data_IF_305409444602
#
_entry.id   IF_305409444602
#
_cell.length_a   1.000
_cell.length_b   1.000
_cell.length_c   1.000
_cell.angle_alpha   90.00
_cell.angle_beta   90.00
_cell.angle_gamma   90.00
#
_symmetry.space_group_name_H-M   'P 1'
#
loop_
_entity.id
_entity.type
_entity.pdbx_description
1 polymer ?
#
# COMPACT_ATOMS: atom_id res chain seq x y z
N UNK A 1 8.91 -19.00 -37.80
CA UNK A 1 9.80 -17.88 -37.38
C UNK A 1 8.45 -16.78 -36.21
N UNK A 2 7.58 -16.64 -36.54
CA UNK A 2 6.56 -15.72 -35.82
C UNK A 2 5.76 -16.27 -34.68
N UNK A 3 5.67 -17.72 -34.52
CA UNK A 3 4.89 -18.56 -33.72
C UNK A 3 5.75 -18.07 -32.29
N UNK A 4 7.06 -18.17 -32.30
CA UNK A 4 7.83 -18.14 -31.01
C UNK A 4 8.20 -16.69 -30.72
N UNK A 5 7.81 -15.71 -31.70
CA UNK A 5 8.13 -14.17 -31.01
C UNK A 5 6.43 -13.86 -30.55
N UNK A 6 5.85 -14.45 -30.60
CA UNK A 6 4.13 -14.30 -29.51
C UNK A 6 4.34 -15.01 -28.47
N UNK A 7 5.12 -16.28 -28.27
CA UNK A 7 5.03 -16.94 -27.06
C UNK A 7 5.81 -15.62 -25.96
N UNK A 8 7.00 -15.34 -26.53
CA UNK A 8 8.02 -14.06 -25.36
C UNK A 8 7.26 -13.06 -25.01
N UNK A 9 6.32 -12.57 -25.35
CA UNK A 9 5.49 -11.58 -24.98
C UNK A 9 4.43 -11.94 -24.07
N UNK A 10 4.24 -13.00 -23.64
CA UNK A 10 3.25 -13.87 -22.44
C UNK A 10 4.53 -13.76 -21.15
N UNK A 11 5.52 -14.01 -21.35
CA UNK A 11 6.62 -13.98 -20.03
C UNK A 11 6.90 -13.13 -19.54
N UNK A 12 6.48 -11.89 -20.00
CA UNK A 12 6.98 -10.73 -18.62
C UNK A 12 6.21 -10.49 -17.99
N UNK A 13 6.15 -11.46 -16.75
CA UNK A 13 5.76 -11.24 -15.40
C UNK A 13 6.65 -10.93 -14.62
N UNK A 14 7.22 -9.22 -15.39
CA UNK A 14 7.68 -8.05 -14.45
C UNK A 14 7.19 -8.03 -13.56
N UNK A 15 7.50 -8.45 -12.08
CA UNK A 15 6.98 -7.86 -11.21
C UNK A 15 6.94 -6.32 -10.55
N UNK A 16 6.25 -5.57 -11.22
CA UNK A 16 6.20 -4.44 -10.87
C UNK A 16 5.05 -4.20 -9.67
N UNK A 17 5.95 -3.72 -8.55
CA UNK A 17 5.44 -3.07 -7.63
C UNK A 17 4.49 -1.78 -8.13
N UNK A 18 3.38 -2.40 -7.28
CA UNK A 18 2.01 -1.07 -8.05
C UNK A 18 0.88 -0.85 -6.90
N UNK A 19 0.48 0.53 -6.90
CA UNK A 19 -0.81 0.73 -5.66
C UNK A 19 -1.53 -0.45 -5.97
N UNK A 20 -2.29 -0.91 -4.87
CA UNK A 20 -3.00 -1.76 -5.06
C UNK A 20 -4.28 -1.31 -4.33
N UNK A 21 -5.65 -0.98 -5.23
CA UNK A 21 -7.09 -0.70 -4.73
C UNK A 21 -7.73 -1.10 -3.43
N UNK A 22 -9.42 -1.45 -3.00
CA UNK A 22 -9.70 -2.01 -2.00
C UNK A 22 -10.10 -2.94 -2.44
N UNK A 23 -10.14 -3.63 -3.72
CA UNK A 23 -10.16 -5.11 -4.09
C UNK A 23 -9.16 -5.27 -5.19
N UNK A 24 -7.41 -5.09 -4.37
CA UNK A 24 -6.61 -5.60 -4.83
C UNK A 24 -6.51 -5.66 -6.34
N UNK A 25 -6.92 -4.52 -7.01
CA UNK A 25 -6.55 -4.33 -8.52
C UNK A 25 -5.35 -3.45 -8.90
N UNK A 26 -4.70 -3.01 -9.80
CA UNK A 26 -4.03 -2.11 -10.34
C UNK A 26 -4.20 -0.82 -10.51
N UNK A 27 -3.89 -0.07 -9.29
CA UNK A 27 -3.93 1.57 -9.56
C UNK A 27 -3.15 2.54 -9.96
N UNK A 28 -3.13 3.51 -9.95
CA UNK A 28 -1.89 4.61 -10.53
C UNK A 28 -1.60 4.82 -9.11
N UNK A 29 -2.00 5.54 -8.13
CA UNK A 29 -2.18 5.86 -7.23
C UNK A 29 -3.30 5.87 -6.18
N UNK A 30 -3.34 5.97 -4.71
CA UNK A 30 -4.45 6.10 -4.32
C UNK A 30 -3.81 7.15 -2.69
N UNK A 31 -5.41 7.97 -2.43
CA UNK A 31 -4.66 8.98 -1.24
C UNK A 31 -6.04 8.01 0.00
N UNK A 32 -5.05 8.42 0.78
CA UNK A 32 -5.75 8.01 2.31
C UNK A 32 -5.75 8.79 3.32
N UNK A 33 -7.03 9.45 4.36
CA UNK A 33 -7.16 10.23 5.31
C UNK A 33 -7.09 9.56 6.56
N UNK A 34 -5.58 8.99 7.53
CA UNK A 34 -6.54 8.43 8.78
C UNK A 34 -7.25 9.48 9.84
N UNK A 35 -8.19 8.20 10.29
CA UNK A 35 -8.52 9.18 11.37
C UNK A 35 -8.29 9.17 12.87
N UNK A 36 -8.52 10.19 14.05
CA UNK A 36 -7.86 10.18 15.23
C UNK A 36 -8.83 8.98 15.75
N UNK A 37 -8.69 9.05 16.77
CA UNK A 37 -9.42 7.83 17.82
C UNK A 37 -10.63 8.70 18.26
N UNK A 38 -11.71 8.51 18.41
CA UNK A 38 -13.17 9.66 18.47
C UNK A 38 -14.16 8.02 19.20
N UNK A 39 -14.02 7.86 20.88
CA UNK A 39 -14.28 7.56 21.44
C UNK A 39 -16.56 7.57 20.95
N UNK A 40 -16.90 8.34 21.02
CA UNK A 40 -18.16 8.61 21.03
C UNK A 40 -18.63 8.28 19.48
N UNK A 41 -17.92 8.47 18.83
CA UNK A 41 -18.02 8.59 17.28
C UNK A 41 -18.48 7.03 16.78
N UNK A 42 -19.35 6.53 15.94
CA UNK A 42 -19.27 5.33 15.26
C UNK A 42 -19.72 5.35 14.17
N UNK A 43 -19.73 6.22 13.52
CA UNK A 43 -20.20 6.58 11.93
C UNK A 43 -19.37 5.47 10.96
N UNK A 44 -17.90 5.65 11.41
CA UNK A 44 -17.06 4.83 10.69
C UNK A 44 -16.33 3.51 11.30
N UNK A 45 -16.32 2.70 10.47
CA UNK A 45 -15.69 1.46 10.65
C UNK A 45 -14.40 1.61 12.07
N UNK A 46 -14.03 1.05 12.90
CA UNK A 46 -12.63 1.43 13.64
C UNK A 46 -12.42 2.67 14.34
N UNK A 47 -13.20 3.82 13.82
CA UNK A 47 -13.54 4.93 14.21
C UNK A 47 -13.22 4.94 16.31
N UNK A 48 -13.53 4.28 16.56
CA UNK A 48 -13.36 4.08 18.65
C UNK A 48 -11.99 3.79 19.00
N UNK A 49 -11.21 3.18 17.80
CA UNK A 49 -10.14 2.68 17.97
C UNK A 49 -9.05 3.32 17.22
N UNK A 50 -9.15 4.46 16.74
CA UNK A 50 -8.49 5.29 15.56
C UNK A 50 -7.48 3.99 14.53
N UNK A 51 -9.00 3.30 14.15
CA UNK A 51 -7.91 2.99 12.84
C UNK A 51 -8.99 2.73 11.65
N UNK A 52 -9.93 3.46 11.94
CA UNK A 52 -10.96 4.62 10.56
C UNK A 52 -9.52 5.13 9.96
N UNK A 53 -10.94 5.38 8.66
CA UNK A 53 -9.38 5.47 7.60
C UNK A 53 -10.77 6.41 6.03
N UNK A 54 -10.40 7.31 5.06
CA UNK A 54 -10.78 7.92 4.44
C UNK A 54 -10.17 7.17 3.06
N UNK A 55 -10.63 6.86 1.92
CA UNK A 55 -10.24 6.61 0.97
C UNK A 55 -10.38 7.23 -0.48
N UNK A 56 -9.33 7.35 -1.43
CA UNK A 56 -9.84 7.71 -3.21
C UNK A 56 -8.24 7.42 -3.68
N UNK A 57 -8.85 7.17 -4.98
CA UNK A 57 -7.83 6.23 -6.10
C UNK A 57 -8.12 7.12 -7.70
N UNK A 58 -7.18 6.54 -7.97
CA UNK A 58 -7.30 7.21 -9.86
C UNK A 58 -7.84 6.85 -10.33
N UNK A 59 -9.23 5.58 -10.31
CA UNK A 59 -10.13 5.47 -10.76
C UNK A 59 -11.37 5.78 -10.64
N UNK A 60 -11.41 6.36 -9.09
CA UNK A 60 -12.41 7.13 -8.63
C UNK A 60 -11.94 8.57 -7.90
N UNK A 61 -11.74 9.46 -8.87
CA UNK A 61 -11.02 10.50 -8.50
C UNK A 61 -12.07 11.54 -7.58
N UNK A 62 -13.31 11.05 -7.02
CA UNK A 62 -14.16 11.69 -6.14
C UNK A 62 -13.82 12.10 -5.25
N UNK A 63 -14.72 12.57 -4.02
CA UNK A 63 -14.19 12.52 -2.94
C UNK A 63 -13.88 11.31 -1.79
N UNK A 64 -13.12 11.64 -0.86
CA UNK A 64 -12.76 10.85 -0.16
C UNK A 64 -13.74 10.14 0.47
N UNK A 65 -13.40 8.75 0.41
CA UNK A 65 -14.73 8.39 0.52
C UNK A 65 -14.54 6.70 2.31
N UNK A 66 -15.55 7.00 3.27
CA UNK A 66 -15.52 6.02 4.67
C UNK A 66 -14.68 4.80 4.03
N UNK A 67 -13.59 4.08 4.42
CA UNK A 67 -13.34 2.59 3.86
C UNK A 67 -14.17 1.78 4.98
N UNK A 68 -14.83 0.64 4.23
CA UNK A 68 -15.52 -0.21 4.60
C UNK A 68 -14.41 -1.15 6.04
N UNK A 69 -13.36 -1.42 5.41
CA UNK A 69 -12.11 -2.17 5.79
C UNK A 69 -11.45 -1.44 6.86
N UNK A 70 -10.97 -1.52 8.17
CA UNK A 70 -10.04 -0.57 9.36
C UNK A 70 -8.66 -1.12 8.57
N UNK A 71 -7.84 -0.20 9.45
CA UNK A 71 -6.70 0.14 8.89
C UNK A 71 -5.81 -1.08 9.04
N UNK A 72 -6.72 -1.80 10.03
CA UNK A 72 -5.32 -3.07 10.81
C UNK A 72 -6.26 -4.00 9.75
N UNK A 73 -6.74 -4.04 9.01
CA UNK A 73 -7.30 -5.28 8.41
C UNK A 73 -6.67 -5.60 7.48
N UNK A 74 -6.15 -6.75 6.67
CA UNK A 74 -5.42 -7.55 5.30
C UNK A 74 -5.55 -7.35 4.14
N UNK A 75 -7.13 -7.42 4.35
CA UNK A 75 -8.30 -7.00 2.77
C UNK A 75 -8.61 -5.50 2.33
N UNK A 76 -7.06 -5.03 2.48
CA UNK A 76 -7.47 -3.59 1.85
C UNK A 76 -6.05 -3.12 1.21
N UNK A 77 -6.41 -1.56 0.39
CA UNK A 77 -5.44 -0.98 -0.11
C UNK A 77 -3.87 -1.09 -0.12
N UNK A 78 -3.66 -0.38 1.54
CA UNK A 78 -2.52 -0.69 1.91
C UNK A 78 -1.97 -1.74 2.26
N UNK A 79 -2.82 -2.71 2.76
CA UNK A 79 -2.00 -4.12 2.80
C UNK A 79 -2.01 -4.55 1.68
N UNK A 80 -2.52 -4.95 0.53
CA UNK A 80 -2.24 -5.33 -0.39
C UNK A 80 -0.95 -4.73 -1.06
N UNK A 81 -0.95 -3.38 -1.32
CA UNK A 81 -0.19 -2.80 -1.60
C UNK A 81 1.24 -2.93 -1.07
N UNK A 82 1.80 -3.16 0.33
CA UNK A 82 2.70 -3.78 1.27
C UNK A 82 2.97 -5.04 1.07
N UNK A 83 1.57 -6.10 1.04
CA UNK A 83 2.26 -7.20 0.66
C UNK A 83 2.74 -7.76 -0.53
N UNK A 84 2.76 -7.15 -1.25
CA UNK A 84 3.45 -7.52 -2.36
C UNK A 84 5.13 -7.30 -2.30
N UNK A 85 5.47 -6.38 -1.36
CA UNK A 85 6.87 -6.66 -0.84
C UNK A 85 7.33 -7.71 -0.08
N UNK A 86 6.37 -8.07 1.37
CA UNK A 86 6.67 -8.28 1.87
C UNK A 86 6.60 -9.92 1.71
N UNK A 87 5.69 -10.30 0.52
CA UNK A 87 5.96 -12.02 -0.02
C UNK A 87 7.15 -11.87 0.02
N UNK A 88 8.27 -11.53 -0.56
CA UNK A 88 9.34 -11.10 -1.63
C UNK A 88 10.50 -10.42 -0.81
N UNK A 89 10.34 -9.84 0.45
CA UNK A 89 11.14 -9.15 1.44
C UNK A 89 12.43 -9.71 1.50
N UNK A 90 12.78 -11.30 1.17
CA UNK A 90 13.85 -12.11 1.10
C UNK A 90 14.75 -12.11 -0.36
N UNK A 91 13.97 -12.05 -1.08
CA UNK A 91 14.37 -11.68 -2.61
C UNK A 91 15.35 -11.11 -3.23
N UNK A 92 16.75 -11.26 -3.04
CA UNK A 92 17.85 -10.28 -3.64
C UNK A 92 17.62 -9.57 -4.93
N UNK A 93 16.82 -9.46 -5.85
CA UNK A 93 16.62 -8.96 -6.78
C UNK A 93 15.75 -7.50 -6.48
N UNK A 94 14.80 -7.75 -5.45
CA UNK A 94 14.40 -6.55 -4.97
C UNK A 94 14.79 -5.74 -4.09
N UNK A 95 14.82 -4.11 -4.59
CA UNK A 95 15.39 -3.13 -3.95
C UNK A 95 14.19 -2.11 -2.81
N UNK A 96 14.37 -1.81 -2.02
CA UNK A 96 13.79 -0.95 -1.10
C UNK A 96 14.68 0.20 -0.23
N UNK A 97 13.46 0.87 0.63
CA UNK A 97 14.47 2.19 1.21
C UNK A 97 13.43 2.15 1.85
N UNK A 98 13.55 2.17 3.46
CA UNK A 98 12.65 2.46 4.35
C UNK A 98 13.37 3.74 4.86
N UNK A 99 12.60 4.59 5.28
CA UNK A 99 13.05 6.33 5.86
C UNK A 99 12.25 6.44 6.11
N UNK A 100 12.37 7.19 7.94
CA UNK A 100 11.70 8.35 9.30
C UNK A 100 12.81 8.67 9.19
N UNK A 101 11.90 10.45 9.74
CA UNK A 101 12.56 11.74 10.36
C UNK A 101 12.81 11.29 11.89
N UNK A 102 11.94 10.75 12.43
CA UNK A 102 11.59 9.79 13.76
C UNK A 102 12.49 8.99 13.85
N UNK A 103 13.75 8.52 14.26
CA UNK A 103 14.80 7.87 14.38
C UNK A 103 14.31 6.75 15.34
N UNK A 104 13.47 5.58 15.03
CA UNK A 104 12.77 4.64 16.11
C UNK A 104 14.39 3.85 16.69
N UNK A 105 14.34 2.88 18.11
CA UNK A 105 15.13 2.80 18.82
C UNK A 105 15.20 0.74 18.31
N UNK A 106 14.72 0.43 17.30
CA UNK A 106 14.48 -0.68 16.92
C UNK A 106 15.66 -0.26 15.21
N UNK A 107 15.51 0.60 14.69
CA UNK A 107 16.56 0.53 13.31
C UNK A 107 17.76 0.60 13.24
N UNK A 108 18.36 -0.66 12.34
CA UNK A 108 19.75 -0.26 12.81
C UNK A 108 20.65 0.51 11.80
N UNK A 109 19.27 1.24 10.29
CA UNK A 109 20.16 2.05 9.52
C UNK A 109 19.78 3.29 9.55
N UNK A 110 20.01 3.91 9.91
CA UNK A 110 19.37 5.80 9.34
C UNK A 110 20.00 6.09 8.31
N UNK A 111 19.77 6.38 7.14
CA UNK A 111 20.67 7.66 5.98
C UNK A 111 20.29 8.74 6.16
N UNK A 112 21.55 9.11 7.52
CA UNK A 112 21.65 10.41 7.63
C UNK A 112 22.13 11.10 6.49
N UNK A 113 21.48 11.97 5.40
CA UNK A 113 21.53 12.61 4.52
C UNK A 113 22.20 13.82 5.53
N UNK A 114 23.43 13.95 5.09
CA UNK A 114 24.67 15.19 5.62
C UNK A 114 24.30 16.13 4.58
N UNK A 115 23.45 17.34 5.05
CA UNK A 115 23.23 18.27 4.28
C UNK A 115 25.07 19.07 4.21
#
# INVERSE_FOLDING_TARGET
MLEYLLLCTLISNGYCFTCKDQKNDPVEWFAVYKMPMENADNSVPGIQKGVAWYYVDSNNKGALTPSQKTLDDKDQAIAYTLNQYYAKQFDPTIFHVMYNDEVSSSLKFVFHFLE
#
